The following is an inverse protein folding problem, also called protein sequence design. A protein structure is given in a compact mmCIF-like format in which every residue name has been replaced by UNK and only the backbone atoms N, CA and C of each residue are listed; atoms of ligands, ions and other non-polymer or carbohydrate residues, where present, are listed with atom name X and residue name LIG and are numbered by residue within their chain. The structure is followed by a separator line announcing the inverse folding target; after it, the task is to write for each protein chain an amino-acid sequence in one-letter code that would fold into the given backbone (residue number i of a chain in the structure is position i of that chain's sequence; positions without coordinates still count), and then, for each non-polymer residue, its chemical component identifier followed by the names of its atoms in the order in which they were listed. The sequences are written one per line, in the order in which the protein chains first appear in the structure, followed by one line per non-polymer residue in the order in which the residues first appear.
data_IF_857678968969
#
_entry.id   IF_857678968969
#
_cell.length_a   1.000
_cell.length_b   1.000
_cell.length_c   1.000
_cell.angle_alpha   90.00
_cell.angle_beta   90.00
_cell.angle_gamma   90.00
#
_symmetry.space_group_name_H-M   'P 1'
#
loop_
_entity.id
_entity.type
_entity.pdbx_description
1 polymer ?
#
# COMPACT_ATOMS: atom_id res chain seq x y z
N UNK A 1 -32.37 39.76 10.32
CA UNK A 1 -32.80 38.41 11.08
C UNK A 1 -32.22 37.42 10.59
N UNK A 2 -31.28 36.91 11.36
CA UNK A 2 -30.14 35.76 11.04
C UNK A 2 -29.26 36.52 10.18
N UNK A 3 -27.81 36.42 9.88
CA UNK A 3 -26.49 35.17 10.33
C UNK A 3 -26.77 34.34 8.86
N UNK A 4 -25.80 33.61 8.71
CA UNK A 4 -24.40 34.15 8.92
C UNK A 4 -23.58 33.50 7.29
N UNK A 5 -22.33 33.26 7.37
CA UNK A 5 -20.92 34.47 7.73
C UNK A 5 -20.14 34.19 6.36
N UNK A 6 -18.90 35.20 6.52
CA UNK A 6 -17.92 34.85 5.65
C UNK A 6 -16.32 34.47 6.36
N UNK A 7 -15.54 34.26 5.47
CA UNK A 7 -14.00 33.90 6.28
C UNK A 7 -13.11 35.10 6.78
N UNK A 8 -12.10 34.73 7.67
CA UNK A 8 -10.68 34.84 7.16
C UNK A 8 -9.78 35.26 8.44
N UNK A 9 -8.61 34.50 8.90
CA UNK A 9 -7.39 35.13 9.82
C UNK A 9 -7.43 36.00 10.44
N UNK A 10 -7.01 35.35 11.24
CA UNK A 10 -5.23 35.38 12.25
C UNK A 10 -5.36 37.17 13.06
N UNK A 11 -4.58 36.24 14.25
CA UNK A 11 -3.27 37.23 15.05
C UNK A 11 -4.04 37.86 15.73
N UNK A 12 -3.09 38.12 17.59
CA UNK A 12 -2.94 38.57 18.20
C UNK A 12 -4.28 39.30 19.38
N UNK A 13 -3.97 38.50 20.17
CA UNK A 13 -3.62 39.33 21.71
C UNK A 13 -2.71 38.70 23.02
N UNK A 14 -2.22 38.86 23.23
CA UNK A 14 -1.55 38.98 24.83
C UNK A 14 -2.18 37.85 25.87
N UNK A 15 -1.72 36.83 26.38
CA UNK A 15 -1.37 36.31 27.08
C UNK A 15 -2.11 37.43 29.00
N UNK A 16 -3.37 36.39 29.28
CA UNK A 16 -3.42 36.17 30.58
C UNK A 16 -3.94 34.69 31.00
N UNK A 17 -3.28 33.83 31.36
CA UNK A 17 -3.76 32.35 32.19
C UNK A 17 -2.70 31.93 33.00
N UNK A 18 -2.10 32.28 34.03
CA UNK A 18 -0.91 31.94 34.67
C UNK A 18 -1.21 32.10 36.19
N UNK A 19 -2.52 31.95 36.77
CA UNK A 19 -2.61 32.35 38.10
C UNK A 19 -3.78 31.60 38.85
N UNK A 20 -4.05 30.14 38.71
CA UNK A 20 -4.85 29.27 38.99
C UNK A 20 -4.41 27.98 39.59
N UNK A 21 -2.71 27.68 39.85
CA UNK A 21 -2.71 26.73 40.63
C UNK A 21 -1.37 26.58 41.81
N UNK A 22 -1.26 27.61 42.32
CA UNK A 22 -0.22 27.51 43.21
C UNK A 22 -0.98 27.75 45.01
N UNK A 23 -1.64 27.61 45.07
CA UNK A 23 -2.74 27.83 46.35
C UNK A 23 -2.24 26.72 46.67
N UNK A 24 -1.06 25.89 47.16
CA UNK A 24 -1.04 24.95 48.48
C UNK A 24 0.07 24.61 48.63
N UNK A 25 0.92 25.55 50.09
CA UNK A 25 1.38 25.30 51.03
C UNK A 25 1.74 26.28 51.77
N UNK A 26 2.06 26.38 53.41
CA UNK A 26 2.91 27.20 54.41
C UNK A 26 2.26 28.60 54.61
N UNK A 27 1.18 28.18 55.78
CA UNK A 27 1.07 28.78 56.55
C UNK A 27 2.40 29.51 58.09
N UNK A 28 2.47 31.21 57.46
CA UNK A 28 2.95 31.45 58.94
C UNK A 28 3.12 33.31 58.88
N UNK A 29 2.02 33.95 59.69
CA UNK A 29 2.71 35.36 60.10
C UNK A 29 3.59 36.26 59.92
N UNK A 30 2.88 37.35 59.31
CA UNK A 30 2.58 38.67 59.40
C UNK A 30 4.20 39.23 59.39
N UNK A 31 4.29 39.84 58.63
CA UNK A 31 5.57 41.29 58.23
C UNK A 31 5.54 42.13 56.82
N UNK A 32 5.40 43.56 56.92
CA UNK A 32 5.06 44.45 55.65
C UNK A 32 6.17 44.24 54.73
N UNK A 33 5.85 44.58 53.61
CA UNK A 33 7.04 44.52 52.45
C UNK A 33 7.78 45.26 52.53
N UNK A 34 9.06 44.64 51.74
CA UNK A 34 10.57 44.97 51.18
C UNK A 34 10.47 44.97 49.40
N UNK A 35 11.21 45.43 48.94
CA UNK A 35 11.28 45.87 47.72
C UNK A 35 12.09 44.61 46.93
N UNK A 36 11.37 44.14 45.65
CA UNK A 36 12.31 42.58 45.03
C UNK A 36 13.58 43.25 44.23
N UNK A 37 14.71 43.01 44.10
CA UNK A 37 15.82 42.85 43.95
C UNK A 37 15.69 42.26 42.43
N UNK A 38 16.10 42.84 41.25
CA UNK A 38 15.81 42.22 40.07
C UNK A 38 17.28 41.46 39.29
N UNK A 39 17.69 40.35 40.28
CA UNK A 39 19.12 39.93 39.66
C UNK A 39 19.07 38.21 39.92
N UNK A 40 17.89 37.68 39.76
CA UNK A 40 17.46 36.15 39.65
C UNK A 40 17.37 35.48 38.68
N UNK A 41 16.86 35.83 37.75
CA UNK A 41 16.43 35.34 36.41
C UNK A 41 18.24 34.80 35.81
N UNK A 42 18.89 35.74 35.58
CA UNK A 42 20.24 35.47 34.92
C UNK A 42 20.95 33.74 35.00
N UNK A 43 20.76 33.05 35.45
CA UNK A 43 21.28 31.59 35.95
C UNK A 43 20.38 30.74 36.16
N UNK A 44 19.15 30.70 35.60
CA UNK A 44 17.96 29.34 35.24
C UNK A 44 18.72 28.70 34.09
N UNK A 45 19.29 27.68 34.12
CA UNK A 45 19.60 26.73 33.37
C UNK A 45 18.72 25.79 32.51
N UNK A 46 17.18 25.51 34.20
CA UNK A 46 16.39 24.80 33.07
C UNK A 46 15.15 25.07 32.59
N UNK A 47 14.15 24.66 31.66
CA UNK A 47 13.03 24.92 30.73
C UNK A 47 12.63 24.28 31.27
N UNK A 48 10.83 24.56 31.60
CA UNK A 48 9.73 23.47 31.35
C UNK A 48 9.86 22.99 29.94
N UNK A 49 9.78 21.90 29.94
CA UNK A 49 9.66 20.94 28.64
C UNK A 49 8.95 19.60 28.79
N UNK A 50 8.05 19.72 27.99
CA UNK A 50 7.76 18.04 28.12
C UNK A 50 8.43 16.62 28.03
N UNK A 51 8.35 15.93 28.82
CA UNK A 51 9.44 14.61 28.02
C UNK A 51 8.98 14.23 26.72
N UNK A 52 10.15 13.60 25.75
CA UNK A 52 10.19 13.45 24.22
C UNK A 52 9.22 12.44 23.77
N UNK A 53 9.07 11.87 25.39
CA UNK A 53 8.04 10.46 25.20
C UNK A 53 6.31 10.94 25.94
N UNK A 54 6.07 11.98 26.25
CA UNK A 54 4.44 12.39 26.37
C UNK A 54 4.26 12.57 25.43
N UNK A 55 2.53 12.00 25.44
CA UNK A 55 1.57 12.40 24.48
C UNK A 55 1.41 13.26 23.90
N UNK A 56 1.75 14.94 24.97
CA UNK A 56 1.82 16.09 24.22
C UNK A 56 2.76 16.53 23.90
N UNK A 57 3.93 15.92 23.91
CA UNK A 57 5.00 16.07 23.33
C UNK A 57 5.06 16.20 21.75
N UNK A 58 5.56 17.49 20.70
CA UNK A 58 5.53 17.43 19.40
C UNK A 58 6.31 16.54 18.58
N UNK A 59 7.01 15.27 19.03
CA UNK A 59 8.08 14.68 18.94
C UNK A 59 7.64 13.95 17.97
N UNK A 60 8.49 13.23 16.76
CA UNK A 60 8.42 12.90 15.70
C UNK A 60 9.17 11.87 14.98
N UNK A 61 10.54 12.45 15.12
CA UNK A 61 11.79 11.76 14.69
C UNK A 61 11.87 10.84 14.87
N UNK A 62 11.10 9.61 15.43
CA UNK A 62 11.21 8.10 15.99
C UNK A 62 12.20 7.17 15.10
N UNK A 63 13.20 7.83 14.30
CA UNK A 63 13.83 7.18 12.50
C UNK A 63 14.84 6.54 13.62
N UNK A 64 15.67 6.65 14.87
CA UNK A 64 16.42 6.00 15.21
C UNK A 64 15.74 4.96 16.10
N UNK A 65 14.78 4.53 16.93
CA UNK A 65 14.27 3.53 17.46
C UNK A 65 13.90 2.50 16.19
N UNK A 66 12.89 3.06 14.93
CA UNK A 66 12.93 1.93 13.57
C UNK A 66 13.90 1.71 13.12
N UNK A 67 14.84 1.94 13.20
CA UNK A 67 16.48 1.52 12.71
C UNK A 67 16.91 0.45 13.91
N UNK A 68 16.57 0.82 14.87
CA UNK A 68 17.30 -0.18 16.26
C UNK A 68 16.50 -1.62 16.19
N UNK A 69 15.44 -1.23 15.56
CA UNK A 69 14.02 -2.44 15.48
C UNK A 69 14.56 -3.01 14.53
N UNK A 70 15.01 -2.55 13.09
CA UNK A 70 15.21 -3.21 12.06
C UNK A 70 17.06 -4.34 12.01
N UNK A 71 17.59 -3.55 12.80
CA UNK A 71 19.06 -4.04 13.70
C UNK A 71 18.47 -5.32 14.45
N UNK A 72 17.92 -5.26 15.17
CA UNK A 72 17.80 -6.52 16.05
C UNK A 72 16.95 -7.38 15.37
N UNK A 73 16.03 -7.23 14.74
CA UNK A 73 14.97 -7.98 14.03
C UNK A 73 16.35 -8.86 13.03
N UNK A 74 17.10 -8.23 12.26
CA UNK A 74 18.03 -9.12 11.46
C UNK A 74 18.99 -9.74 12.08
N UNK A 75 19.99 -8.85 13.61
CA UNK A 75 20.56 -9.56 13.82
C UNK A 75 20.35 -11.04 14.92
N UNK A 76 18.88 -10.99 15.47
CA UNK A 76 18.77 -12.06 16.17
C UNK A 76 18.21 -13.00 15.46
N UNK A 77 17.79 -12.84 14.01
CA UNK A 77 16.84 -13.95 12.89
C UNK A 77 18.56 -13.69 11.87
N UNK A 78 19.04 -13.84 12.28
CA UNK A 78 20.55 -13.89 11.10
C UNK A 78 20.95 -15.25 10.95
N UNK A 79 21.06 -16.19 12.52
CA UNK A 79 21.30 -17.55 12.82
C UNK A 79 20.37 -18.20 12.00
N UNK A 80 18.66 -17.94 12.37
CA UNK A 80 17.73 -18.50 11.37
C UNK A 80 17.72 -18.75 9.66
N UNK A 81 18.51 -17.69 9.28
CA UNK A 81 18.22 -16.91 8.04
C UNK A 81 19.39 -17.47 7.66
N UNK A 82 20.46 -17.83 8.27
CA UNK A 82 21.64 -18.62 7.24
C UNK A 82 21.63 -19.78 7.54
N UNK A 83 21.21 -20.64 8.42
CA UNK A 83 20.46 -21.83 9.02
C UNK A 83 19.66 -22.61 8.15
N UNK A 84 18.65 -21.30 7.68
CA UNK A 84 17.72 -21.63 6.38
C UNK A 84 18.72 -21.75 5.03
N UNK A 85 19.58 -20.81 4.83
CA UNK A 85 20.25 -20.20 3.73
C UNK A 85 21.12 -21.76 3.19
N UNK A 86 21.51 -22.55 4.28
CA UNK A 86 22.79 -23.29 4.70
C UNK A 86 21.80 -25.09 4.79
N UNK A 87 20.76 -24.85 5.04
CA UNK A 87 19.86 -26.24 4.80
C UNK A 87 19.13 -26.09 3.73
N UNK A 88 18.42 -25.53 3.43
CA UNK A 88 17.79 -25.27 2.29
C UNK A 88 18.25 -24.64 0.85
N UNK A 89 19.09 -23.90 0.90
CA UNK A 89 19.87 -23.46 -0.17
C UNK A 89 19.13 -21.58 -0.74
N UNK A 90 19.13 -21.33 -1.69
CA UNK A 90 18.33 -20.17 -1.96
C UNK A 90 16.82 -21.32 -2.31
N UNK A 91 16.25 -20.91 -1.56
CA UNK A 91 14.63 -22.11 -1.38
C UNK A 91 14.09 -21.96 -2.78
N UNK A 92 13.82 -21.62 -3.31
CA UNK A 92 13.79 -20.61 -5.13
C UNK A 92 14.99 -21.27 -5.52
N UNK A 93 14.88 -22.49 -5.96
CA UNK A 93 16.40 -23.15 -6.52
C UNK A 93 15.94 -23.27 -8.25
N UNK A 94 16.47 -21.64 -8.47
CA UNK A 94 15.88 -20.50 -9.85
C UNK A 94 16.51 -21.68 -11.18
N UNK A 95 17.70 -22.08 -11.28
CA UNK A 95 17.69 -23.31 -12.03
C UNK A 95 16.97 -24.74 -12.14
N UNK A 96 16.10 -24.97 -11.22
CA UNK A 96 14.65 -26.32 -11.58
C UNK A 96 13.41 -25.82 -11.86
N UNK A 97 13.58 -24.37 -11.22
CA UNK A 97 11.94 -24.00 -11.85
C UNK A 97 12.04 -23.48 -12.82
N UNK A 98 13.58 -23.23 -13.69
CA UNK A 98 14.06 -23.14 -14.92
C UNK A 98 14.06 -24.03 -15.98
N UNK A 99 14.19 -25.00 -15.61
CA UNK A 99 14.72 -26.40 -16.36
C UNK A 99 13.13 -27.31 -16.49
N UNK A 100 12.12 -26.96 -15.45
CA UNK A 100 11.07 -27.63 -14.91
C UNK A 100 9.95 -26.65 -16.16
N UNK A 101 10.15 -25.27 -16.08
CA UNK A 101 9.72 -24.34 -16.67
C UNK A 101 9.99 -24.32 -18.44
N UNK A 102 11.50 -25.05 -18.81
CA UNK A 102 11.76 -25.23 -20.13
C UNK A 102 11.40 -26.70 -20.63
N UNK A 103 11.08 -27.53 -19.59
CA UNK A 103 10.38 -29.10 -20.26
C UNK A 103 9.21 -29.05 -20.95
N UNK A 104 8.09 -28.70 -19.66
CA UNK A 104 6.83 -29.11 -19.47
C UNK A 104 6.16 -27.89 -20.56
N UNK A 105 6.70 -27.87 -22.01
CA UNK A 105 6.01 -26.70 -22.74
C UNK A 105 4.94 -26.59 -23.52
N UNK A 106 3.84 -26.85 -22.50
CA UNK A 106 2.18 -26.76 -22.46
C UNK A 106 1.30 -26.67 -21.01
N UNK A 107 2.41 -27.40 -20.01
CA UNK A 107 1.32 -27.57 -18.29
C UNK A 107 1.62 -26.88 -17.91
N UNK A 108 2.02 -25.46 -17.83
CA UNK A 108 1.74 -24.27 -16.82
C UNK A 108 0.35 -23.44 -17.18
N UNK A 109 -0.55 -23.59 -16.02
CA UNK A 109 -1.98 -23.42 -16.03
C UNK A 109 -1.81 -21.87 -15.60
N UNK A 110 -0.82 -21.57 -14.38
CA UNK A 110 -0.90 -20.43 -14.05
C UNK A 110 -0.08 -18.95 -14.79
N UNK A 111 0.83 -19.89 -15.67
CA UNK A 111 1.61 -19.19 -17.05
C UNK A 111 0.30 -18.87 -18.00
N UNK A 112 -0.44 -19.79 -18.27
CA UNK A 112 -1.73 -19.36 -19.53
C UNK A 112 -2.69 -18.48 -18.98
N UNK A 113 -2.74 -19.08 -17.31
CA UNK A 113 -3.13 -17.43 -16.67
C UNK A 113 -2.82 -16.24 -17.51
N UNK A 114 -1.83 -15.99 -16.66
CA UNK A 114 -1.08 -14.78 -16.97
C UNK A 114 -1.46 -14.69 -18.56
N UNK A 115 -0.77 -15.63 -19.58
CA UNK A 115 -1.07 -14.80 -20.84
C UNK A 115 -2.45 -14.26 -21.01
N UNK A 116 -3.37 -14.82 -20.91
CA UNK A 116 -4.41 -14.75 -21.12
C UNK A 116 -5.01 -13.69 -20.30
N UNK A 117 -4.53 -13.32 -19.37
CA UNK A 117 -4.55 -11.86 -18.78
C UNK A 117 -4.17 -10.48 -19.10
N UNK A 118 -3.63 -10.72 -20.31
CA UNK A 118 -3.41 -10.13 -21.67
C UNK A 118 -4.49 -9.41 -22.50
N UNK A 119 -4.89 -10.25 -22.93
CA UNK A 119 -6.26 -10.63 -23.76
C UNK A 119 -7.18 -9.45 -23.25
N UNK A 120 -7.51 -9.61 -22.23
CA UNK A 120 -8.53 -8.53 -21.26
C UNK A 120 -8.23 -7.18 -21.40
N UNK A 121 -6.84 -6.85 -21.11
CA UNK A 121 -6.04 -5.67 -21.26
C UNK A 121 -6.22 -5.22 -22.71
N UNK A 122 -5.98 -5.80 -23.75
CA UNK A 122 -6.41 -5.43 -25.54
C UNK A 122 -7.98 -5.44 -26.00
N UNK A 123 -8.69 -6.02 -25.10
CA UNK A 123 -9.88 -5.32 -24.83
C UNK A 123 -10.64 -4.58 -24.44
N UNK A 124 -9.87 -4.24 -23.40
CA UNK A 124 -10.14 -2.75 -23.05
C UNK A 124 -9.56 -1.72 -23.62
N UNK A 125 -8.96 -1.61 -23.94
CA UNK A 125 -7.78 -0.82 -25.31
C UNK A 125 -9.09 -0.48 -26.74
N UNK A 126 -9.55 -1.93 -27.29
CA UNK A 126 -9.90 -2.26 -28.13
C UNK A 126 -11.59 -1.54 -28.34
N UNK A 127 -12.21 -1.49 -26.99
CA UNK A 127 -13.15 -1.06 -26.41
C UNK A 127 -12.85 0.64 -26.37
N UNK A 128 -12.40 1.13 -26.08
CA UNK A 128 -11.87 2.95 -25.30
C UNK A 128 -11.96 3.20 -27.27
N UNK A 129 -11.10 2.39 -28.13
CA UNK A 129 -10.85 2.99 -29.06
C UNK A 129 -11.63 2.63 -30.24
N UNK A 130 -13.15 2.27 -29.66
CA UNK A 130 -14.56 2.05 -30.64
C UNK A 130 -14.84 3.11 -30.08
N UNK A 131 -14.84 3.61 -28.55
CA UNK A 131 -15.77 4.77 -28.28
C UNK A 131 -15.40 6.09 -28.86
N UNK A 132 -13.99 6.36 -29.01
CA UNK A 132 -13.61 7.44 -28.95
C UNK A 132 -13.90 7.69 -30.60
N UNK A 133 -13.70 6.65 -31.49
CA UNK A 133 -14.69 6.55 -32.81
C UNK A 133 -15.93 7.18 -32.70
N UNK A 134 -16.44 6.91 -32.01
CA UNK A 134 -17.89 7.44 -32.12
C UNK A 134 -18.79 5.86 -32.72
N UNK A 135 -17.85 4.59 -32.61
CA UNK A 135 -18.58 3.20 -33.58
C UNK A 135 -19.45 2.57 -32.16
N UNK A 136 -19.27 3.21 -30.86
CA UNK A 136 -20.80 2.62 -29.77
C UNK A 136 -21.19 3.57 -29.15
N UNK A 137 -22.19 3.08 -28.45
CA UNK A 137 -22.84 4.07 -27.84
C UNK A 137 -22.91 4.18 -26.36
N UNK A 138 -22.27 5.14 -25.70
CA UNK A 138 -21.98 5.57 -24.62
C UNK A 138 -22.25 4.49 -23.46
N UNK A 139 -23.55 4.14 -23.37
CA UNK A 139 -24.38 2.81 -22.46
C UNK A 139 -23.58 1.72 -23.03
N UNK A 140 -23.94 1.65 -23.89
CA UNK A 140 -23.24 0.22 -24.55
C UNK A 140 -21.79 0.00 -24.19
N UNK A 141 -20.98 1.25 -24.75
CA UNK A 141 -19.70 1.03 -24.07
C UNK A 141 -19.30 0.73 -22.51
N UNK A 142 -19.97 1.30 -22.01
CA UNK A 142 -20.09 1.13 -20.31
C UNK A 142 -20.46 0.20 -20.18
N UNK A 143 -21.40 -0.84 -20.42
CA UNK A 143 -22.30 -1.79 -20.32
C UNK A 143 -20.59 -3.31 -20.85
N UNK A 144 -20.46 -3.10 -22.07
CA UNK A 144 -19.12 -4.08 -22.40
C UNK A 144 -18.16 -4.03 -21.72
N UNK A 145 -17.61 -2.51 -20.85
CA UNK A 145 -16.76 -2.35 -19.74
C UNK A 145 -16.33 -3.23 -19.03
N UNK A 146 -18.17 -3.22 -18.00
CA UNK A 146 -18.50 -3.79 -16.93
C UNK A 146 -18.32 -5.40 -17.68
N UNK A 147 -18.92 -5.58 -18.55
CA UNK A 147 -19.08 -7.17 -18.82
C UNK A 147 -17.49 -7.53 -19.20
N UNK A 148 -16.66 -6.97 -19.80
CA UNK A 148 -14.98 -7.31 -19.73
C UNK A 148 -14.33 -7.44 -17.96
N UNK A 149 -14.76 -6.13 -17.25
CA UNK A 149 -14.21 -6.68 -15.79
C UNK A 149 -14.82 -7.77 -14.95
N UNK A 150 -15.52 -7.82 -14.87
CA UNK A 150 -16.99 -9.15 -14.73
C UNK A 150 -16.46 -10.82 -15.29
N UNK A 151 -16.12 -10.59 -16.57
CA UNK A 151 -15.64 -11.66 -17.18
C UNK A 151 -13.53 -12.19 -16.76
N UNK A 152 -13.07 -10.70 -16.23
CA UNK A 152 -11.76 -10.46 -16.58
C UNK A 152 -11.41 -11.28 -14.85
N UNK A 153 -12.80 -11.50 -13.72
CA UNK A 153 -12.64 -11.97 -12.40
C UNK A 153 -13.47 -13.10 -12.25
N UNK A 154 -14.21 -13.16 -13.17
CA UNK A 154 -14.57 -14.45 -12.88
C UNK A 154 -13.77 -15.52 -14.01
N UNK A 155 -13.38 -15.48 -15.48
CA UNK A 155 -12.36 -16.35 -15.88
C UNK A 155 -11.27 -17.49 -14.61
N UNK A 156 -10.13 -16.23 -14.31
CA UNK A 156 -8.93 -17.19 -13.55
C UNK A 156 -10.02 -17.99 -12.19
N UNK A 157 -11.07 -17.77 -11.49
CA UNK A 157 -11.68 -18.37 -10.58
C UNK A 157 -12.25 -19.43 -11.52
N UNK A 158 -13.21 -19.35 -12.20
CA UNK A 158 -13.74 -20.79 -13.25
C UNK A 158 -12.84 -21.55 -13.61
N UNK A 159 -11.37 -21.26 -14.28
CA UNK A 159 -10.59 -21.93 -14.34
C UNK A 159 -9.95 -22.63 -12.90
N UNK A 160 -9.75 -21.77 -12.32
CA UNK A 160 -8.85 -22.69 -10.91
C UNK A 160 -10.03 -23.51 -10.11
N UNK A 161 -10.96 -23.49 -10.35
CA UNK A 161 -12.16 -24.23 -9.64
C UNK A 161 -12.51 -25.82 -10.44
N UNK A 162 -11.93 -25.73 -12.32
CA UNK A 162 -12.18 -26.92 -12.98
C UNK A 162 -11.05 -27.38 -12.99
N UNK A 163 -9.87 -26.76 -12.99
CA UNK A 163 -8.46 -27.32 -13.07
C UNK A 163 -7.60 -27.51 -11.83
N UNK A 164 -7.93 -28.78 -11.28
CA UNK A 164 -6.89 -29.23 -9.87
C UNK A 164 -5.61 -29.39 -10.23
N UNK A 165 -5.06 -29.29 -11.31
CA UNK A 165 -3.57 -29.24 -11.54
C UNK A 165 -3.00 -28.26 -11.03
N UNK A 166 -3.86 -26.98 -10.25
CA UNK A 166 -3.20 -25.81 -10.02
C UNK A 166 -2.69 -25.75 -8.34
N UNK A 167 -1.17 -25.53 -8.49
CA UNK A 167 -0.56 -25.63 -7.02
C UNK A 167 -0.97 -24.48 -6.20
N UNK A 168 -1.61 -24.33 -5.48
CA UNK A 168 -2.25 -23.48 -4.40
C UNK A 168 -1.25 -21.90 -3.97
N UNK A 169 -0.28 -22.01 -4.45
CA UNK A 169 0.44 -20.62 -4.68
C UNK A 169 0.50 -19.81 -6.30
N UNK A 170 0.73 -20.81 -7.11
CA UNK A 170 -0.04 -20.81 -8.02
C UNK A 170 -1.10 -19.92 -8.77
N UNK A 171 -2.18 -20.65 -7.74
CA UNK A 171 -3.73 -20.11 -8.18
C UNK A 171 -3.72 -18.68 -7.50
N UNK A 172 -2.96 -18.84 -5.83
CA UNK A 172 -3.11 -17.58 -5.05
C UNK A 172 -2.70 -16.25 -5.97
N UNK A 173 -1.10 -16.39 -6.54
CA UNK A 173 -0.57 -15.76 -7.51
C UNK A 173 -1.55 -15.33 -8.67
N UNK A 174 -1.62 -16.36 -9.08
CA UNK A 174 -2.69 -15.82 -10.83
C UNK A 174 -4.12 -15.04 -10.30
N UNK A 175 -4.92 -15.14 -9.40
CA UNK A 175 -5.65 -14.53 -8.80
C UNK A 175 -5.36 -12.89 -8.33
N UNK A 176 -4.18 -13.26 -7.49
CA UNK A 176 -3.73 -11.62 -6.89
C UNK A 176 -3.33 -10.75 -8.14
N UNK A 177 -2.78 -11.39 -9.12
CA UNK A 177 -2.22 -10.74 -10.21
C UNK A 177 -3.50 -10.58 -11.62
N UNK A 178 -4.59 -11.00 -11.62
CA UNK A 178 -6.13 -10.85 -12.30
C UNK A 178 -6.83 -9.79 -11.44
N UNK A 179 -6.58 -10.00 -9.97
CA UNK A 179 -7.53 -8.39 -9.24
C UNK A 179 -6.87 -7.62 -9.09
N UNK A 180 -5.32 -7.38 -9.11
CA UNK A 180 -4.38 -5.92 -9.65
C UNK A 180 -4.70 -5.56 -11.32
N UNK A 181 -4.90 -6.32 -12.12
CA UNK A 181 -5.01 -5.99 -13.27
C UNK A 181 -6.51 -5.31 -13.35
N UNK A 182 -7.72 -6.30 -12.78
CA UNK A 182 -8.94 -5.67 -12.63
C UNK A 182 -9.36 -4.24 -12.11
N UNK A 183 -8.71 -3.69 -11.06
CA UNK A 183 -8.54 -2.41 -10.43
C UNK A 183 -7.97 -1.47 -11.09
N UNK A 184 -6.74 -1.76 -11.83
CA UNK A 184 -6.06 -0.96 -13.16
C UNK A 184 -6.87 -1.16 -14.17
N UNK A 185 -7.55 -1.67 -14.50
CA UNK A 185 -8.59 -1.39 -16.09
C UNK A 185 -9.88 -0.65 -15.98
N UNK A 186 -10.27 -0.90 -14.38
CA UNK A 186 -11.77 -0.26 -13.76
C UNK A 186 -11.11 1.37 -13.90
N UNK A 187 -9.76 1.53 -13.35
CA UNK A 187 -9.50 3.27 -13.30
C UNK A 187 -9.03 3.72 -14.77
N UNK A 188 -8.59 3.28 -15.20
CA UNK A 188 -8.18 3.40 -16.81
C UNK A 188 -9.67 3.74 -17.57
N UNK A 189 -11.04 3.00 -17.22
CA UNK A 189 -12.41 2.72 -18.08
C UNK A 189 -12.77 4.51 -17.67
N UNK A 190 -12.90 4.73 -15.95
CA UNK A 190 -13.57 5.95 -15.71
C UNK A 190 -12.63 6.90 -15.80
N UNK A 191 -11.23 6.89 -15.71
CA UNK A 191 -10.26 8.02 -16.27
C UNK A 191 -10.59 8.46 -17.36
N UNK A 192 -10.24 7.24 -18.44
CA UNK A 192 -11.10 8.05 -20.12
C UNK A 192 -12.65 8.63 -20.29
N UNK A 193 -13.34 8.02 -19.73
CA UNK A 193 -15.16 8.67 -19.43
C UNK A 193 -14.93 9.93 -18.94
N UNK A 194 -14.22 10.08 -18.02
CA UNK A 194 -14.53 11.53 -17.54
C UNK A 194 -13.28 12.51 -18.62
N UNK A 195 -11.91 12.26 -19.17
CA UNK A 195 -11.39 12.72 -19.85
C UNK A 195 -12.46 13.22 -21.09
N UNK A 196 -13.42 11.86 -21.92
CA UNK A 196 -13.88 12.35 -22.79
C UNK A 196 -15.34 13.29 -22.78
N UNK A 197 -15.85 13.21 -21.58
CA UNK A 197 -17.19 13.90 -21.11
C UNK A 197 -16.38 15.63 -20.64
N UNK A 198 -15.24 15.75 -20.07
CA UNK A 198 -14.71 16.82 -20.47
C UNK A 198 -14.21 17.52 -21.56
N UNK A 199 -14.03 16.58 -22.73
CA UNK A 199 -14.01 16.89 -24.17
C UNK A 199 -15.40 17.31 -24.96
N UNK A 200 -16.22 17.43 -24.56
CA UNK A 200 -17.31 17.65 -25.22
C UNK A 200 -17.89 19.22 -25.02
N UNK A 201 -17.38 20.08 -25.96
CA UNK A 201 -17.40 21.73 -26.01
C UNK A 201 -18.78 22.13 -25.34
N UNK A 202 -18.90 23.03 -23.85
CA UNK A 202 -19.38 23.54 -23.42
C UNK A 202 -19.37 24.89 -24.17
N UNK A 203 -20.49 25.45 -24.51
CA UNK A 203 -21.03 27.01 -25.34
C UNK A 203 -20.40 27.62 -25.13
N UNK A 204 -19.24 27.75 -25.31
CA UNK A 204 -18.02 29.06 -24.77
C UNK A 204 -16.63 28.85 -25.05
N UNK A 205 -15.93 27.57 -25.35
CA UNK A 205 -15.13 26.97 -25.10
C UNK A 205 -14.37 27.37 -26.53
N UNK A 206 -12.55 27.48 -26.09
CA UNK A 206 -11.81 28.29 -26.98
C UNK A 206 -11.53 27.01 -28.15
N UNK A 207 -11.28 27.31 -29.20
CA UNK A 207 -11.46 26.17 -30.41
C UNK A 207 -9.90 25.49 -30.19
N UNK A 208 -8.77 26.20 -29.76
CA UNK A 208 -7.50 26.03 -29.72
C UNK A 208 -7.41 25.14 -28.28
N UNK A 209 -8.26 25.30 -27.34
CA UNK A 209 -8.29 24.17 -26.00
C UNK A 209 -8.71 23.02 -26.47
N UNK A 210 -9.77 23.22 -27.63
CA UNK A 210 -10.78 21.71 -27.95
C UNK A 210 -9.86 20.70 -28.85
N UNK A 211 -9.07 21.48 -29.87
CA UNK A 211 -8.23 20.95 -30.77
C UNK A 211 -6.80 20.38 -29.48
N UNK A 212 -6.09 21.33 -28.95
CA UNK A 212 -5.28 20.54 -27.89
C UNK A 212 -5.76 19.15 -27.27
N UNK A 213 -6.90 19.32 -26.25
CA UNK A 213 -7.64 18.21 -25.95
C UNK A 213 -7.53 17.19 -26.69
N UNK A 214 -8.15 17.44 -27.89
CA UNK A 214 -8.57 16.09 -28.86
C UNK A 214 -7.20 15.63 -29.31
N UNK A 215 -6.46 16.07 -29.83
CA UNK A 215 -5.08 15.79 -29.95
C UNK A 215 -4.22 14.84 -28.47
N UNK A 216 -4.48 15.67 -27.91
CA UNK A 216 -3.91 14.68 -26.35
C UNK A 216 -4.74 13.38 -26.52
N UNK A 217 -6.30 13.27 -26.75
CA UNK A 217 -6.80 11.66 -26.70
C UNK A 217 -6.35 10.72 -27.92
N UNK A 218 -6.31 11.49 -28.82
CA UNK A 218 -5.55 10.46 -30.11
C UNK A 218 -4.50 9.38 -29.63
N UNK A 219 -3.73 9.86 -28.86
CA UNK A 219 -2.11 9.09 -28.26
C UNK A 219 -2.65 8.04 -27.58
N UNK A 220 -3.92 7.69 -27.49
CA UNK A 220 -4.30 6.60 -26.97
C UNK A 220 -3.65 4.83 -27.07
N UNK A 221 -2.01 4.95 -27.12
CA UNK A 221 -1.20 3.97 -27.43
C UNK A 221 -1.08 2.37 -26.74
N UNK A 222 -1.06 1.63 -27.42
CA UNK A 222 -0.79 0.77 -26.52
C UNK A 222 0.79 0.69 -25.92
N UNK A 223 1.57 1.36 -26.30
CA UNK A 223 2.82 1.51 -25.21
C UNK A 223 2.07 1.86 -23.83
N UNK A 224 1.74 2.83 -23.86
CA UNK A 224 0.91 3.85 -22.53
C UNK A 224 0.17 3.06 -22.21
N UNK A 225 -0.74 2.01 -22.25
CA UNK A 225 -1.41 1.43 -21.33
C UNK A 225 -0.39 0.31 -20.90
N UNK A 226 0.27 -0.64 -21.71
CA UNK A 226 1.25 -1.54 -21.26
C UNK A 226 2.46 -0.69 -20.19
N UNK A 227 3.50 0.56 -20.37
CA UNK A 227 3.39 1.53 -19.18
C UNK A 227 2.69 1.50 -17.81
N UNK A 228 1.81 1.64 -17.75
CA UNK A 228 0.53 1.85 -17.05
C UNK A 228 0.17 0.39 -16.10
N UNK A 229 0.40 -0.86 -16.87
CA UNK A 229 0.18 -1.78 -16.22
C UNK A 229 1.31 -2.63 -15.56
N UNK A 230 2.34 -2.23 -15.90
CA UNK A 230 3.76 -2.51 -15.16
C UNK A 230 3.94 -1.18 -14.05
N UNK A 231 3.24 0.11 -14.07
CA UNK A 231 3.82 1.18 -13.06
C UNK A 231 2.55 0.56 -11.70
N UNK A 232 4.04 0.91 -10.69
CA UNK A 232 3.11 0.42 -9.07
C UNK A 232 2.64 1.42 -8.95
N UNK A 233 1.10 1.78 -9.70
CA UNK A 233 0.17 2.16 -9.30
C UNK A 233 -1.55 1.50 -9.26
N UNK A 234 -2.42 1.71 -9.22
CA UNK A 234 -3.86 1.44 -9.26
C UNK A 234 -4.48 2.53 -9.45
N UNK A 235 -4.29 3.62 -9.88
CA UNK A 235 -4.89 5.03 -10.54
C UNK A 235 -3.99 5.35 -11.82
N UNK A 236 -5.30 5.58 -13.03
CA UNK A 236 -4.72 5.56 -14.08
C UNK A 236 -4.50 7.33 -14.32
N UNK A 237 -3.27 7.91 -15.04
CA UNK A 237 -3.11 9.13 -15.01
C UNK A 237 -2.83 9.33 -16.43
N UNK A 238 -3.01 10.29 -17.68
CA UNK A 238 -2.60 10.04 -18.90
C UNK A 238 -1.11 10.25 -18.90
N UNK A 239 -0.29 11.63 -18.22
CA UNK A 239 1.01 11.69 -17.92
C UNK A 239 1.39 11.30 -16.51
N UNK A 240 2.28 10.46 -16.63
CA UNK A 240 2.88 9.79 -15.23
C UNK A 240 4.67 11.20 -15.33
N UNK A 241 4.51 11.16 -14.01
CA UNK A 241 5.60 12.01 -13.60
C UNK A 241 6.94 11.05 -13.59
N UNK A 242 8.19 11.75 -14.48
CA UNK A 242 9.20 10.86 -15.15
C UNK A 242 9.93 10.98 -14.00
N UNK A 243 10.96 10.23 -13.41
CA UNK A 243 12.59 10.31 -12.53
C UNK A 243 13.86 10.69 -14.05
N UNK A 244 13.77 11.82 -13.79
CA UNK A 244 15.55 11.48 -14.48
C UNK A 244 16.56 11.23 -14.90
N UNK A 245 16.83 10.37 -13.71
CA UNK A 245 17.86 8.92 -14.24
C UNK A 245 17.37 8.29 -13.04
N UNK A 246 17.21 6.99 -13.56
CA UNK A 246 17.26 5.50 -12.88
C UNK A 246 18.28 5.93 -11.90
N UNK A 247 18.25 5.69 -10.68
CA UNK A 247 19.16 4.81 -9.46
C UNK A 247 19.59 3.98 -8.99
N UNK A 248 20.23 3.27 -10.22
CA UNK A 248 20.58 1.64 -9.93
C UNK A 248 20.76 1.01 -8.29
N UNK A 249 21.69 1.94 -7.78
CA UNK A 249 22.58 1.41 -6.50
C UNK A 249 21.06 1.04 -5.25
N UNK A 250 19.51 2.16 -5.48
CA UNK A 250 18.82 2.18 -4.51
C UNK A 250 18.15 1.35 -5.26
N UNK A 251 17.65 1.21 -6.37
CA UNK A 251 17.05 -0.25 -7.33
C UNK A 251 17.48 -1.85 -6.40
N UNK A 252 18.87 -1.59 -6.55
CA UNK A 252 19.67 -2.91 -6.37
C UNK A 252 19.66 -3.12 -4.77
N UNK A 253 19.28 -2.43 -4.00
CA UNK A 253 19.68 -2.21 -2.62
C UNK A 253 18.37 -2.39 -2.04
N UNK A 254 17.21 -2.07 -2.87
CA UNK A 254 16.04 -2.31 -2.40
C UNK A 254 15.19 -3.44 -2.57
N UNK A 255 15.87 -4.15 -3.61
CA UNK A 255 15.96 -5.80 -3.77
C UNK A 255 16.30 -7.10 -3.07
N UNK A 256 17.42 -6.18 -2.68
CA UNK A 256 18.07 -6.97 -1.37
C UNK A 256 17.15 -7.15 -0.18
N UNK A 257 17.04 -5.93 -0.05
CA UNK A 257 16.36 -5.65 1.22
C UNK A 257 14.88 -6.70 1.07
N UNK A 258 14.32 -6.86 0.04
CA UNK A 258 12.92 -7.63 -0.76
C UNK A 258 12.96 -8.77 -0.23
N UNK A 259 14.51 -9.66 -1.16
CA UNK A 259 15.04 -10.52 -0.70
C UNK A 259 15.34 -10.99 0.44
N UNK A 260 15.89 -10.23 1.34
CA UNK A 260 16.31 -10.69 2.81
C UNK A 260 14.74 -10.45 3.62
N UNK A 261 13.52 -10.01 3.43
CA UNK A 261 12.21 -9.57 4.16
C UNK A 261 11.43 -11.12 3.60
N UNK A 262 11.67 -11.55 2.07
CA UNK A 262 10.93 -12.73 2.14
C UNK A 262 11.80 -14.05 2.64
N UNK A 263 12.65 -14.01 2.67
CA UNK A 263 13.58 -15.24 3.92
C UNK A 263 13.18 -15.06 4.95
N UNK A 264 13.12 -14.16 5.64
CA UNK A 264 12.72 -13.92 6.94
C UNK A 264 11.04 -14.00 7.12
N UNK A 265 10.28 -13.93 6.26
CA UNK A 265 8.77 -14.21 6.32
C UNK A 265 8.79 -15.54 6.04
N UNK A 266 9.24 -16.13 5.19
CA UNK A 266 9.86 -17.69 4.78
C UNK A 266 10.15 -18.47 6.37
N UNK A 267 11.08 -18.40 6.62
CA UNK A 267 11.74 -18.53 7.94
C UNK A 267 10.78 -18.36 8.90
N UNK A 268 9.95 -17.75 9.34
CA UNK A 268 9.20 -17.19 9.95
C UNK A 268 7.36 -17.98 9.98
N UNK A 269 7.52 -18.21 8.75
CA UNK A 269 6.00 -19.27 8.43
C UNK A 269 6.81 -21.02 8.65
N UNK A 270 8.00 -21.26 8.33
CA UNK A 270 8.54 -22.77 8.40
C UNK A 270 8.95 -22.83 9.61
N UNK A 271 9.41 -22.03 10.88
CA UNK A 271 9.65 -22.09 12.31
C UNK A 271 8.63 -21.91 13.25
N UNK A 272 7.41 -21.19 13.27
CA UNK A 272 6.67 -20.65 14.34
C UNK A 272 4.47 -20.69 13.27
N UNK A 273 4.91 -20.31 12.08
CA UNK A 273 3.46 -21.00 11.70
C UNK A 273 3.40 -22.17 11.75
N UNK A 274 3.85 -22.71 10.76
CA UNK A 274 3.72 -24.35 10.58
C UNK A 274 3.68 -25.14 11.58
N UNK A 275 4.81 -25.36 12.87
CA UNK A 275 4.12 -26.28 14.18
C UNK A 275 3.04 -25.93 14.78
N UNK A 276 2.42 -24.61 14.82
CA UNK A 276 1.22 -24.08 15.24
C UNK A 276 0.60 -24.58 14.41
N UNK A 277 0.33 -24.54 12.91
CA UNK A 277 -0.60 -24.93 12.18
C UNK A 277 -0.91 -26.53 12.41
N UNK A 278 0.25 -27.39 12.53
CA UNK A 278 0.16 -28.95 12.73
C UNK A 278 -0.44 -28.80 14.08
N UNK A 279 0.30 -28.21 14.91
CA UNK A 279 -0.76 -28.45 16.33
C UNK A 279 -1.98 -27.78 16.73
N UNK A 280 -3.01 -27.02 15.98
CA UNK A 280 -3.95 -26.66 15.57
C UNK A 280 -5.11 -27.48 14.36
N UNK A 281 -4.53 -27.79 13.58
CA UNK A 281 -5.34 -28.84 12.86
C UNK A 281 -6.16 -29.92 13.72
N UNK A 282 -5.30 -30.80 14.08
CA UNK A 282 -5.97 -31.65 14.90
C UNK A 282 -6.99 -31.50 16.02
N UNK A 283 -6.95 -29.86 16.56
CA UNK A 283 -7.69 -29.31 17.40
C UNK A 283 -9.23 -28.76 16.68
N UNK A 284 -9.15 -28.09 15.74
CA UNK A 284 -9.78 -27.52 14.88
C UNK A 284 -11.22 -28.06 14.83
N UNK A 285 -10.94 -29.28 14.10
CA UNK A 285 -11.85 -30.25 13.96
C UNK A 285 -12.51 -31.34 15.16
N UNK A 286 -12.30 -30.92 16.11
CA UNK A 286 -12.57 -32.00 17.05
C UNK A 286 -12.85 -31.21 18.76
N UNK A 287 -12.21 -29.72 18.91
CA UNK A 287 -12.85 -29.11 20.38
C UNK A 287 -13.96 -27.82 20.16
N UNK A 288 -14.04 -27.57 21.68
CA UNK A 288 -15.12 -26.12 21.83
C UNK A 288 -14.61 -25.03 21.64
N UNK A 289 -15.55 -24.27 21.39
CA UNK A 289 -15.61 -22.75 20.29
C UNK A 289 -14.60 -21.83 21.90
N UNK A 290 -14.12 -22.27 22.98
CA UNK A 290 -13.40 -21.16 23.75
C UNK A 290 -12.28 -21.69 23.62
N UNK A 291 -11.51 -23.09 23.46
CA UNK A 291 -10.46 -23.57 23.75
C UNK A 291 -10.05 -23.37 21.51
N UNK A 292 -10.45 -23.07 21.14
CA UNK A 292 -10.42 -21.88 19.64
C UNK A 292 -10.09 -21.09 19.89
N UNK A 293 -10.57 -20.24 20.70
CA UNK A 293 -10.39 -18.88 20.63
C UNK A 293 -9.01 -18.37 21.54
N UNK A 294 -8.38 -19.30 22.50
CA UNK A 294 -7.47 -19.85 23.41
C UNK A 294 -6.41 -19.70 22.31
N UNK A 295 -6.24 -20.78 21.29
CA UNK A 295 -5.42 -21.01 20.64
C UNK A 295 -4.95 -19.96 19.45
N UNK A 296 -6.53 -19.26 18.85
CA UNK A 296 -6.30 -17.99 18.04
C UNK A 296 -5.39 -16.80 18.28
N UNK A 297 -5.79 -16.80 20.08
CA UNK A 297 -4.82 -15.46 20.56
C UNK A 297 -3.44 -15.73 21.03
N UNK A 298 -3.01 -17.20 20.95
CA UNK A 298 -1.83 -17.65 20.76
C UNK A 298 -0.95 -17.46 19.35
N UNK A 299 -2.01 -17.44 18.61
CA UNK A 299 -1.43 -17.28 16.92
C UNK A 299 -1.25 -16.29 16.69
N UNK A 300 -2.51 -15.11 16.88
CA UNK A 300 -2.06 -13.93 16.93
C UNK A 300 -1.25 -12.96 17.65
N UNK A 301 -0.97 -13.21 18.46
CA UNK A 301 0.20 -12.73 19.67
C UNK A 301 1.20 -13.36 19.18
N UNK A 302 1.35 -14.53 18.50
CA UNK A 302 2.91 -15.26 17.43
C UNK A 302 2.77 -14.39 16.48
N UNK A 303 2.05 -14.28 16.05
CA UNK A 303 1.97 -13.49 14.57
C UNK A 303 1.87 -11.81 14.24
N UNK A 304 1.78 -11.21 15.70
CA UNK A 304 2.30 -9.42 15.70
C UNK A 304 3.34 -9.15 16.37
N UNK A 305 4.18 -10.82 16.99
CA UNK A 305 5.65 -10.52 17.63
C UNK A 305 6.57 -10.54 16.83
N UNK A 306 6.35 -11.18 15.38
CA UNK A 306 7.65 -11.46 14.55
C UNK A 306 6.84 -11.06 13.35
#
# INVERSE_FOLDING_TARGET
MSAAEPEACALSSSSLDVEEKCQYYGNSSSDPPTEPHPDMDMFCCHSVQDSLLSSDSRFTNYRGILNWIIILLILTHAHLFLDNFIQHGFLIDLRKVLEHLMEDHYNWPSVNLILAANMFAIAALLLERCLDKGTLSPSAGHCLHLGNLGLLTLFPAVIILYDTSISTGGAYFSLWTYTVLGLKLYSYQETNSWYRQGSVPSSGTDKCVLHETKKHIEHLTIKDLYYFLLAPTLCYQRNFPFTPRVRINVLCKTLIEMVVLTQIIVGVVQQWIEPIFQRSENSFSNMDITTRVEHLMELVVSMFVF
#
